data_IF_827838723960
#
_entry.id   IF_827838723960
#
_cell.length_a   1.000
_cell.length_b   1.000
_cell.length_c   1.000
_cell.angle_alpha   90.00
_cell.angle_beta   90.00
_cell.angle_gamma   90.00
#
_symmetry.space_group_name_H-M   'P 1'
#
loop_
_entity.id
_entity.type
_entity.pdbx_description
1 polymer ?
#
# COMPACT_ATOMS: atom_id res chain seq x y z
N UNK A 1 23.96 15.87 -33.89
CA UNK A 1 23.73 16.16 -32.80
C UNK A 1 23.61 15.22 -31.87
N UNK A 2 24.15 14.91 -30.27
CA UNK A 2 24.11 13.93 -30.03
C UNK A 2 22.57 13.91 -28.95
N UNK A 3 21.84 12.95 -29.84
CA UNK A 3 20.65 12.75 -29.50
C UNK A 3 20.73 10.94 -28.54
N UNK A 4 20.71 10.90 -27.18
CA UNK A 4 20.68 9.86 -26.59
C UNK A 4 18.96 9.13 -26.58
N UNK A 5 19.08 7.43 -26.34
CA UNK A 5 17.87 7.25 -26.25
C UNK A 5 18.14 5.53 -25.56
N UNK A 6 17.62 5.65 -24.35
CA UNK A 6 17.37 4.66 -23.50
C UNK A 6 16.10 4.13 -23.36
N UNK A 7 15.98 2.75 -23.58
CA UNK A 7 14.95 1.94 -23.52
C UNK A 7 14.95 0.96 -22.05
N UNK A 8 13.72 0.69 -21.43
CA UNK A 8 13.45 -0.16 -20.53
C UNK A 8 12.27 -1.16 -21.29
N UNK A 9 12.62 -2.37 -21.05
CA UNK A 9 11.56 -3.25 -21.18
C UNK A 9 11.37 -4.65 -20.38
N UNK A 10 9.92 -4.32 -20.36
CA UNK A 10 9.35 -5.62 -19.35
C UNK A 10 8.36 -6.59 -20.43
N UNK A 11 7.63 -7.89 -20.17
CA UNK A 11 6.94 -8.49 -20.97
C UNK A 11 6.09 -7.67 -21.44
N UNK A 12 5.32 -6.85 -20.99
CA UNK A 12 3.75 -5.92 -21.68
C UNK A 12 4.16 -4.74 -21.80
N UNK A 13 5.58 -4.22 -21.26
CA UNK A 13 5.25 -2.58 -20.62
C UNK A 13 6.97 -2.21 -21.70
N UNK A 14 7.26 -0.99 -22.93
CA UNK A 14 8.17 -0.96 -22.99
C UNK A 14 8.05 0.84 -22.58
N UNK A 15 8.90 0.89 -22.26
CA UNK A 15 9.57 2.68 -21.81
C UNK A 15 10.77 3.09 -22.55
N UNK A 16 10.53 4.64 -23.48
CA UNK A 16 11.92 5.00 -24.10
C UNK A 16 11.94 5.80 -23.74
N UNK A 17 13.15 6.44 -23.49
CA UNK A 17 13.20 8.23 -23.16
C UNK A 17 14.67 8.57 -24.06
N UNK A 18 14.25 9.84 -24.48
CA UNK A 18 15.15 10.66 -25.06
C UNK A 18 15.38 11.71 -25.18
N UNK A 19 16.77 12.22 -24.93
CA UNK A 19 16.95 13.70 -24.61
C UNK A 19 18.82 14.05 -25.13
N UNK A 20 18.93 15.12 -24.39
CA UNK A 20 20.01 15.69 -24.88
C UNK A 20 21.16 15.56 -23.71
N UNK A 21 22.70 16.02 -23.59
CA UNK A 21 23.51 15.91 -22.70
C UNK A 21 23.23 17.50 -21.75
N UNK A 22 23.31 17.54 -20.77
CA UNK A 22 23.20 18.57 -20.20
C UNK A 22 25.13 19.26 -19.88
N UNK A 23 25.12 19.76 -20.91
CA UNK A 23 26.79 20.32 -20.56
C UNK A 23 27.02 21.02 -19.70
N UNK A 24 26.48 22.11 -19.00
CA UNK A 24 26.47 23.05 -17.89
C UNK A 24 26.65 22.49 -16.52
N UNK A 25 26.15 21.20 -16.43
CA UNK A 25 26.27 20.73 -15.61
C UNK A 25 27.66 19.35 -15.38
N UNK A 26 28.59 19.93 -16.29
CA UNK A 26 29.74 18.91 -15.80
C UNK A 26 29.32 17.22 -16.49
N UNK A 27 27.92 17.12 -16.88
CA UNK A 27 27.85 15.77 -16.74
C UNK A 27 28.09 15.39 -18.55
N UNK A 28 28.30 13.80 -18.55
CA UNK A 28 29.09 13.27 -19.67
C UNK A 28 28.10 13.07 -20.60
N UNK A 29 29.22 13.32 -22.06
CA UNK A 29 28.02 13.41 -23.22
C UNK A 29 26.95 11.89 -23.62
N UNK A 30 27.20 11.05 -22.76
CA UNK A 30 26.53 9.91 -22.85
C UNK A 30 25.04 9.82 -21.43
N UNK A 31 25.03 11.10 -20.94
CA UNK A 31 23.76 10.83 -19.95
C UNK A 31 22.81 12.24 -20.53
N UNK A 32 21.89 11.51 -20.23
CA UNK A 32 20.50 12.53 -20.46
C UNK A 32 19.99 13.18 -19.57
N UNK A 33 21.22 14.53 -19.22
CA UNK A 33 20.64 15.59 -18.18
C UNK A 33 18.99 16.45 -18.58
N UNK A 34 18.77 16.50 -20.21
CA UNK A 34 17.71 17.30 -20.48
C UNK A 34 16.42 15.87 -21.01
N UNK A 35 15.49 15.91 -20.58
CA UNK A 35 14.49 15.58 -21.16
C UNK A 35 13.86 15.59 -22.75
N UNK A 36 14.31 15.14 -23.67
CA UNK A 36 13.33 15.75 -24.99
C UNK A 36 11.76 15.10 -25.25
N UNK A 37 11.57 13.74 -24.99
CA UNK A 37 10.50 12.87 -25.60
C UNK A 37 10.63 11.62 -24.91
N UNK A 38 9.77 11.34 -24.45
CA UNK A 38 8.85 10.09 -24.00
C UNK A 38 7.93 9.28 -24.39
N UNK A 39 8.25 7.97 -24.62
CA UNK A 39 7.18 6.56 -25.13
C UNK A 39 6.86 5.70 -23.95
N UNK A 40 5.29 5.19 -23.91
CA UNK A 40 5.57 4.25 -22.79
C UNK A 40 4.40 3.33 -23.81
N UNK A 41 4.59 2.04 -24.37
CA UNK A 41 4.24 1.49 -25.14
C UNK A 41 3.32 0.16 -23.91
N UNK A 42 2.12 -0.09 -23.97
CA UNK A 42 1.49 -1.22 -22.86
C UNK A 42 1.19 -2.17 -24.70
N UNK A 43 1.31 -3.57 -24.15
CA UNK A 43 0.46 -4.73 -25.08
C UNK A 43 -0.99 -4.21 -25.26
N UNK A 44 -1.34 -4.13 -26.26
CA UNK A 44 -3.44 -3.74 -26.30
C UNK A 44 -3.40 -2.45 -26.49
N UNK A 45 -2.83 -1.67 -25.65
CA UNK A 45 -2.81 -0.27 -25.50
C UNK A 45 -2.50 0.70 -26.56
N UNK A 46 -3.21 2.03 -26.69
CA UNK A 46 -2.53 3.09 -27.20
C UNK A 46 -1.30 3.17 -26.98
N UNK A 47 -0.04 3.89 -27.66
CA UNK A 47 1.13 4.55 -27.08
C UNK A 47 0.50 5.45 -26.44
N UNK A 48 1.61 5.38 -25.56
CA UNK A 48 1.75 6.67 -24.52
C UNK A 48 2.35 7.68 -24.79
N UNK A 49 2.19 9.07 -24.98
CA UNK A 49 3.50 9.68 -24.65
C UNK A 49 2.79 11.39 -23.86
N UNK A 50 3.91 12.50 -23.94
CA UNK A 50 3.48 13.59 -23.41
C UNK A 50 4.55 14.47 -22.88
N UNK A 51 4.36 15.90 -22.38
CA UNK A 51 5.95 16.48 -21.52
C UNK A 51 6.47 15.92 -20.66
N UNK A 52 7.41 16.66 -20.11
CA UNK A 52 8.22 15.97 -18.99
C UNK A 52 7.39 16.15 -17.82
N UNK A 53 6.45 16.70 -17.52
CA UNK A 53 5.51 16.94 -16.36
C UNK A 53 4.62 15.32 -16.31
N UNK A 54 4.02 14.83 -17.43
CA UNK A 54 3.48 13.73 -17.62
C UNK A 54 3.76 12.45 -17.19
N UNK A 55 5.49 12.68 -17.56
CA UNK A 55 5.88 11.21 -17.34
C UNK A 55 6.26 11.22 -15.26
N UNK A 56 6.73 12.60 -14.77
CA UNK A 56 6.40 12.81 -13.56
C UNK A 56 4.98 12.84 -12.32
N UNK A 57 4.32 12.90 -13.18
CA UNK A 57 3.15 12.36 -12.67
C UNK A 57 2.89 11.16 -12.61
N UNK A 58 3.53 10.36 -13.92
CA UNK A 58 3.28 8.93 -13.68
C UNK A 58 3.97 8.27 -12.92
N UNK A 59 5.71 8.54 -12.46
CA UNK A 59 6.51 8.10 -11.49
C UNK A 59 5.93 8.04 -10.41
N UNK A 60 5.17 9.46 -9.96
CA UNK A 60 4.26 9.85 -8.54
C UNK A 60 3.28 8.79 -8.21
N UNK A 61 2.42 8.81 -9.25
CA UNK A 61 0.99 8.16 -8.94
C UNK A 61 1.12 6.69 -8.81
N UNK A 62 2.02 6.26 -9.84
CA UNK A 62 2.10 4.80 -9.97
C UNK A 62 2.82 4.08 -8.68
N UNK A 63 3.94 4.96 -8.41
CA UNK A 63 4.92 4.67 -7.02
C UNK A 63 3.66 4.82 -6.09
N UNK A 64 3.02 5.60 -5.78
CA UNK A 64 2.10 5.85 -4.75
C UNK A 64 1.38 4.53 -4.52
N UNK A 65 0.42 4.78 -6.00
CA UNK A 65 -0.49 3.56 -6.11
C UNK A 65 -0.05 2.06 -6.11
N UNK A 66 1.22 1.75 -6.32
CA UNK A 66 1.70 0.14 -6.15
C UNK A 66 1.73 -0.12 -4.65
N UNK A 67 2.61 0.74 -3.30
CA UNK A 67 2.59 0.84 -2.49
C UNK A 67 1.53 0.74 -1.62
N UNK A 68 0.46 1.25 -2.04
CA UNK A 68 -0.83 1.14 -0.99
C UNK A 68 -1.21 0.40 -1.78
N UNK A 69 -1.45 -0.50 -2.69
CA UNK A 69 -1.62 -2.51 -3.38
C UNK A 69 -0.49 -3.12 -2.69
N UNK A 70 0.77 -3.11 -2.17
CA UNK A 70 1.21 -3.89 -1.49
C UNK A 70 0.80 -4.27 0.07
N UNK A 71 0.13 -2.91 0.29
CA UNK A 71 -0.57 -2.78 2.03
C UNK A 71 -2.08 -2.97 1.72
N UNK A 72 -2.46 -3.78 0.93
CA UNK A 72 -3.77 -4.16 0.60
C UNK A 72 -4.71 -2.84 0.57
N UNK A 73 -4.33 -1.75 0.19
CA UNK A 73 -5.34 -0.45 0.29
C UNK A 73 -5.50 -0.30 -0.91
N UNK A 74 -6.35 -0.58 -1.95
CA UNK A 74 -6.69 -0.07 -3.61
C UNK A 74 -7.44 1.01 -3.18
N UNK A 75 -6.93 2.33 -3.68
CA UNK A 75 -7.63 4.06 -3.70
C UNK A 75 -7.48 4.52 -4.93
N UNK A 76 -7.79 5.65 -5.05
CA UNK A 76 -7.63 6.25 -6.49
C UNK A 76 -6.33 7.49 -5.82
N UNK A 77 -5.34 8.06 -7.23
CA UNK A 77 -4.08 8.74 -7.26
C UNK A 77 -4.02 9.90 -8.31
N UNK A 78 -4.02 11.11 -7.90
CA UNK A 78 -3.59 12.13 -9.10
C UNK A 78 -5.49 12.54 -8.59
N UNK A 79 -5.19 13.98 -8.91
CA UNK A 79 -6.84 14.92 -8.36
C UNK A 79 -7.43 14.85 -10.56
N UNK A 80 -8.70 15.34 -10.40
CA UNK A 80 -9.62 15.34 -11.30
C UNK A 80 -8.47 16.47 -12.44
N UNK A 81 -7.49 17.11 -11.72
CA UNK A 81 -6.50 18.51 -12.48
C UNK A 81 -6.34 17.94 -13.10
N UNK A 82 -4.89 16.61 -12.45
CA UNK A 82 -3.60 16.29 -12.75
C UNK A 82 -3.27 15.58 -13.57
N UNK A 83 -2.27 15.53 -14.54
CA UNK A 83 -1.76 14.95 -15.69
C UNK A 83 -1.98 13.45 -16.08
N UNK A 84 -1.84 13.46 -14.99
CA UNK A 84 -1.71 11.23 -14.65
C UNK A 84 -2.61 10.71 -13.15
N UNK A 85 -3.54 10.09 -13.33
CA UNK A 85 -4.12 9.30 -12.26
C UNK A 85 -4.66 8.30 -12.58
N UNK A 86 -4.51 7.15 -11.01
CA UNK A 86 -4.62 5.61 -11.55
C UNK A 86 -5.83 5.14 -10.12
N UNK A 87 -6.12 4.17 -10.35
CA UNK A 87 -7.38 4.22 -9.46
C UNK A 87 -7.64 2.40 -9.78
N UNK A 88 -7.92 1.40 -8.75
CA UNK A 88 -8.54 0.36 -8.65
C UNK A 88 -9.98 0.32 -9.62
N UNK A 89 -10.14 -0.32 -10.66
CA UNK A 89 -11.19 -1.15 -11.54
C UNK A 89 -11.92 -2.35 -11.35
N UNK A 90 -12.92 -2.30 -11.76
CA UNK A 90 -13.98 -3.79 -11.40
C UNK A 90 -13.08 -4.93 -11.57
N UNK A 91 -11.70 -5.65 -12.59
CA UNK A 91 -11.33 -6.55 -13.04
C UNK A 91 -9.50 -5.97 -13.07
N UNK A 92 -9.37 -4.96 -12.08
CA UNK A 92 -7.69 -4.56 -11.79
C UNK A 92 -7.64 -3.19 -11.82
N UNK A 93 -6.90 -2.60 -13.09
CA UNK A 93 -6.58 -0.90 -12.08
C UNK A 93 -6.96 0.05 -14.01
N UNK A 94 -7.26 1.11 -13.49
CA UNK A 94 -7.24 2.10 -14.43
C UNK A 94 -6.40 2.92 -14.35
N UNK A 95 -5.71 3.42 -15.49
CA UNK A 95 -5.04 4.53 -15.87
C UNK A 95 -5.47 5.44 -16.88
N UNK A 96 -5.53 6.70 -16.65
CA UNK A 96 -5.96 7.90 -17.24
C UNK A 96 -4.64 9.17 -17.18
N UNK A 97 -4.31 9.30 -18.31
CA UNK A 97 -4.14 10.70 -19.08
C UNK A 97 -4.47 11.50 -19.68
N UNK A 98 -4.21 12.76 -19.04
CA UNK A 98 -4.56 13.64 -19.76
C UNK A 98 -3.58 14.70 -20.07
N UNK A 99 -4.74 14.94 -21.19
CA UNK A 99 -3.84 16.34 -22.33
C UNK A 99 -3.95 17.51 -21.65
N UNK A 100 -2.60 18.31 -22.18
CA UNK A 100 -2.33 19.46 -21.89
C UNK A 100 -2.81 20.62 -22.48
N UNK A 101 -3.57 20.20 -24.06
CA UNK A 101 -4.47 21.40 -24.09
C UNK A 101 -6.00 20.90 -23.76
N UNK A 102 -6.74 21.76 -23.69
CA UNK A 102 -8.27 22.20 -23.56
C UNK A 102 -8.98 21.46 -24.45
N UNK A 103 -10.30 20.43 -23.69
CA UNK A 103 -11.11 19.54 -24.46
C UNK A 103 -10.81 18.60 -25.42
N UNK A 104 -9.56 18.19 -25.18
CA UNK A 104 -9.42 16.49 -24.92
C UNK A 104 -9.79 15.84 -24.34
N UNK A 105 -10.25 14.76 -24.53
CA UNK A 105 -10.76 13.91 -23.75
C UNK A 105 -9.64 12.93 -23.28
N UNK A 106 -9.56 12.58 -21.75
CA UNK A 106 -8.56 12.16 -20.99
C UNK A 106 -8.44 10.12 -21.83
N UNK A 107 -7.30 9.71 -21.62
CA UNK A 107 -7.08 8.62 -22.40
C UNK A 107 -6.75 7.44 -21.58
N UNK A 108 -7.66 6.76 -21.11
CA UNK A 108 -8.19 5.58 -20.23
C UNK A 108 -7.58 4.66 -20.91
N UNK A 109 -6.36 3.73 -19.76
CA UNK A 109 -5.69 2.45 -20.28
C UNK A 109 -6.32 1.71 -18.81
N UNK A 110 -6.95 0.13 -19.16
CA UNK A 110 -6.81 -0.46 -18.29
C UNK A 110 -5.93 -1.50 -18.08
N UNK A 111 -5.21 -1.82 -16.63
CA UNK A 111 -3.93 -2.60 -16.61
C UNK A 111 -4.61 -3.74 -15.93
N UNK A 112 -4.08 -4.67 -15.95
CA UNK A 112 -4.04 -6.17 -15.61
C UNK A 112 -2.84 -5.56 -14.28
N UNK A 113 -3.28 -6.53 -13.17
CA UNK A 113 -2.04 -7.14 -12.24
C UNK A 113 -0.62 -7.27 -12.95
N UNK A 114 -0.21 -7.65 -13.85
CA UNK A 114 1.06 -7.70 -13.99
C UNK A 114 1.70 -6.83 -15.21
N UNK A 115 0.62 -5.94 -15.96
CA UNK A 115 0.47 -5.06 -16.32
C UNK A 115 1.22 -4.06 -15.60
N UNK A 116 0.55 -3.74 -14.67
CA UNK A 116 1.16 -2.94 -13.63
C UNK A 116 2.35 -3.06 -12.76
N UNK A 117 2.69 -4.30 -12.77
CA UNK A 117 4.11 -5.36 -11.59
C UNK A 117 5.08 -4.38 -13.09
N UNK A 118 4.82 -4.97 -14.52
CA UNK A 118 5.86 -4.65 -15.86
C UNK A 118 5.87 -3.24 -15.46
N UNK A 119 4.78 -2.12 -15.59
CA UNK A 119 4.97 -0.63 -15.91
C UNK A 119 5.82 -0.14 -14.63
N UNK A 120 5.74 -0.37 -13.49
CA UNK A 120 6.33 -0.25 -12.22
C UNK A 120 8.05 -0.50 -12.31
N UNK A 121 8.09 -1.44 -12.55
CA UNK A 121 9.59 -1.97 -12.80
C UNK A 121 10.28 -1.28 -14.21
N UNK A 122 9.50 -0.75 -14.97
CA UNK A 122 10.43 -0.01 -16.39
C UNK A 122 10.31 1.54 -15.65
N UNK A 123 9.28 1.85 -14.41
CA UNK A 123 9.58 3.71 -13.68
C UNK A 123 10.75 3.38 -12.97
N UNK A 124 11.30 2.05 -12.35
CA UNK A 124 11.88 2.30 -10.96
C UNK A 124 13.52 1.96 -12.10
N UNK A 125 13.62 1.17 -13.51
CA UNK A 125 14.27 0.85 -13.87
C UNK A 125 15.01 2.82 -14.52
N UNK A 126 14.04 3.06 -15.06
CA UNK A 126 14.78 4.74 -15.65
C UNK A 126 14.68 5.71 -13.86
N UNK A 127 14.27 5.40 -12.78
CA UNK A 127 14.52 6.41 -11.86
C UNK A 127 15.98 6.08 -11.31
N UNK A 128 16.90 4.52 -11.52
CA UNK A 128 17.90 4.45 -10.62
C UNK A 128 18.80 4.22 -11.92
N UNK A 129 18.57 4.56 -13.80
CA UNK A 129 19.72 4.26 -14.24
C UNK A 129 20.61 5.85 -14.14
N UNK A 130 21.96 5.87 -14.02
CA UNK A 130 22.95 6.57 -13.65
C UNK A 130 22.94 7.52 -15.10
N UNK A 131 22.33 6.76 -16.20
CA UNK A 131 22.83 7.84 -17.41
C UNK A 131 21.64 8.59 -17.78
N UNK A 132 20.54 8.41 -16.62
CA UNK A 132 19.36 10.11 -16.94
C UNK A 132 19.22 10.49 -15.55
N UNK A 133 20.20 11.44 -15.52
CA UNK A 133 20.33 12.17 -14.64
C UNK A 133 19.57 13.05 -14.44
N UNK A 134 17.70 13.02 -15.12
CA UNK A 134 17.13 14.20 -15.00
C UNK A 134 16.25 14.34 -13.24
N UNK A 135 16.20 15.50 -12.82
CA UNK A 135 15.79 15.90 -11.36
C UNK A 135 14.17 15.49 -11.51
N UNK A 136 13.89 14.33 -10.70
CA UNK A 136 12.44 13.62 -10.76
C UNK A 136 12.57 14.41 -9.41
N UNK A 137 11.19 14.51 -9.08
CA UNK A 137 10.64 14.62 -7.56
C UNK A 137 10.65 12.89 -6.83
N UNK A 138 11.24 13.46 -5.63
CA UNK A 138 11.13 12.32 -5.01
C UNK A 138 10.11 11.93 -4.41
N UNK A 139 9.23 10.94 -4.57
CA UNK A 139 8.54 10.30 -4.16
C UNK A 139 7.87 10.49 -2.88
N UNK A 140 6.71 10.56 -2.06
CA UNK A 140 6.21 11.21 -0.55
C UNK A 140 6.54 9.74 0.41
N UNK A 141 7.35 9.51 0.69
CA UNK A 141 7.48 8.23 1.80
C UNK A 141 6.34 8.85 2.85
N UNK A 142 5.76 8.83 3.00
CA UNK A 142 4.36 8.80 4.25
C UNK A 142 4.24 7.33 4.40
N UNK A 143 4.01 7.10 6.05
CA UNK A 143 3.27 5.53 6.46
C UNK A 143 2.14 6.23 6.13
N UNK A 144 1.47 4.73 5.81
CA UNK A 144 -0.11 4.54 5.77
C UNK A 144 -0.64 4.69 7.97
N UNK A 145 -1.98 5.42 7.02
CA UNK A 145 -2.87 5.38 8.53
C UNK A 145 -3.18 4.24 9.05
N UNK A 146 -3.33 4.25 9.99
CA UNK A 146 -3.74 3.08 10.99
C UNK A 146 -5.06 3.15 10.73
N UNK A 147 -5.94 3.89 10.39
CA UNK A 147 -7.20 3.62 10.06
C UNK A 147 -7.41 2.77 8.51
N UNK A 148 -6.50 2.97 7.53
CA UNK A 148 -6.52 2.52 5.97
C UNK A 148 -6.14 1.22 6.31
N UNK A 149 -5.21 0.82 6.97
CA UNK A 149 -4.83 -0.88 7.44
C UNK A 149 -5.90 -1.33 8.03
N UNK A 150 -6.51 -0.48 8.84
CA UNK A 150 -7.78 -1.49 9.60
C UNK A 150 -8.98 -1.39 8.35
N UNK A 151 -9.69 -1.10 7.71
CA UNK A 151 -10.10 -0.75 6.39
C UNK A 151 -9.75 -2.20 5.53
N UNK A 152 -8.89 -2.68 4.96
CA UNK A 152 -8.14 -3.37 4.69
C UNK A 152 -8.96 -4.72 4.73
N UNK A 153 -9.17 -5.33 6.28
CA UNK A 153 -9.09 -6.27 6.98
C UNK A 153 -11.08 -6.27 6.81
N UNK A 154 -11.17 -7.75 5.85
CA UNK A 154 -12.67 -7.54 5.76
C UNK A 154 -13.69 -7.80 7.46
N UNK A 155 -14.92 -7.30 7.77
CA UNK A 155 -14.83 -7.23 8.55
C UNK A 155 -15.14 -8.59 9.73
N UNK A 156 -15.87 -9.65 8.75
CA UNK A 156 -15.89 -10.91 9.18
C UNK A 156 -14.53 -11.43 10.06
N UNK A 157 -13.46 -11.42 9.43
CA UNK A 157 -11.86 -11.39 9.81
C UNK A 157 -11.25 -11.07 11.31
N UNK A 158 -12.37 -9.61 11.28
CA UNK A 158 -11.97 -8.56 12.60
C UNK A 158 -12.61 -9.00 13.71
N UNK A 159 -13.58 -9.76 13.77
CA UNK A 159 -14.29 -10.00 14.94
C UNK A 159 -13.99 -12.04 14.98
N UNK A 160 -13.78 -12.82 14.33
CA UNK A 160 -13.26 -13.93 14.41
C UNK A 160 -12.72 -14.15 15.86
N UNK A 161 -11.53 -13.54 16.16
CA UNK A 161 -10.55 -13.44 17.81
C UNK A 161 -11.66 -13.60 18.45
N UNK A 162 -12.38 -12.05 18.70
CA UNK A 162 -13.20 -11.85 20.14
C UNK A 162 -14.15 -12.60 19.89
N UNK A 163 -15.07 -13.01 19.16
CA UNK A 163 -16.28 -13.96 19.40
C UNK A 163 -15.36 -15.24 19.91
N UNK A 164 -14.41 -15.91 19.24
CA UNK A 164 -13.73 -16.83 19.94
C UNK A 164 -13.75 -16.88 21.46
N UNK A 165 -12.95 -15.60 21.57
CA UNK A 165 -12.55 -15.23 23.37
C UNK A 165 -13.80 -14.94 24.22
N UNK A 166 -14.86 -14.31 23.64
CA UNK A 166 -16.02 -13.96 24.24
C UNK A 166 -17.17 -15.91 24.36
N UNK A 167 -16.86 -16.44 23.22
CA UNK A 167 -17.11 -17.58 23.09
C UNK A 167 -16.90 -18.72 24.51
N UNK A 168 -15.51 -18.79 24.46
CA UNK A 168 -14.54 -19.82 25.37
C UNK A 168 -15.26 -19.25 27.19
N UNK A 169 -15.40 -17.38 26.84
CA UNK A 169 -15.08 -17.10 28.42
C UNK A 169 -16.64 -17.64 29.01
N UNK A 170 -18.23 -17.14 27.89
CA UNK A 170 -19.30 -18.10 28.54
C UNK A 170 -19.16 -18.94 28.71
N UNK A 171 -18.20 -20.05 28.32
CA UNK A 171 -18.24 -21.05 28.75
C UNK A 171 -18.25 -21.84 29.80
N UNK A 172 -16.80 -21.14 30.33
CA UNK A 172 -16.41 -21.29 31.66
C UNK A 172 -17.07 -20.11 32.68
N UNK A 173 -17.70 -19.19 32.25
CA UNK A 173 -18.52 -18.77 33.17
C UNK A 173 -19.54 -20.19 33.49
N UNK A 174 -20.53 -20.79 32.32
CA UNK A 174 -21.98 -21.47 32.59
C UNK A 174 -20.89 -22.61 33.41
N UNK A 175 -20.08 -23.21 33.30
CA UNK A 175 -19.30 -24.35 34.01
C UNK A 175 -18.92 -23.58 35.69
N UNK A 176 -18.70 -22.41 35.97
CA UNK A 176 -18.15 -21.99 37.08
C UNK A 176 -19.86 -21.63 37.96
N UNK A 177 -20.87 -21.68 36.87
CA UNK A 177 -22.09 -21.31 38.18
C UNK A 177 -22.75 -23.03 38.46
N UNK A 178 -22.00 -23.60 37.59
CA UNK A 178 -22.61 -25.21 37.74
C UNK A 178 -21.86 -25.85 38.75
N UNK A 179 -20.15 -25.31 39.43
CA UNK A 179 -19.76 -25.59 40.31
C UNK A 179 -20.08 -25.38 41.75
N UNK A 180 -20.86 -26.22 42.75
CA UNK A 180 -21.17 -26.21 43.54
C UNK A 180 -20.21 -25.72 44.56
N UNK A 181 -20.67 -24.10 45.41
CA UNK A 181 -19.73 -23.55 46.07
C UNK A 181 -19.67 -24.34 46.93
N UNK A 182 -18.61 -25.28 47.84
CA UNK A 182 -18.73 -25.35 49.34
C UNK A 182 -19.04 -24.07 49.78
N UNK A 183 -19.32 -24.72 51.25
CA UNK A 183 -19.69 -23.90 52.35
C UNK A 183 -18.29 -23.79 53.15
N UNK A 184 -18.23 -22.79 53.53
CA UNK A 184 -17.10 -22.34 54.27
C UNK A 184 -16.54 -22.81 55.54
N UNK A 185 -15.61 -24.20 55.47
CA UNK A 185 -15.83 -24.57 56.54
C UNK A 185 -15.79 -23.91 57.94
N UNK A 186 -16.41 -23.89 59.17
CA UNK A 186 -16.45 -23.48 60.00
C UNK A 186 -15.71 -23.58 60.72
N UNK A 187 -14.63 -22.77 61.36
CA UNK A 187 -13.73 -22.78 61.97
C UNK A 187 -13.99 -23.84 63.39
N UNK A 188 -12.87 -24.38 63.50
CA UNK A 188 -12.90 -25.47 64.39
C UNK A 188 -13.57 -25.05 66.12
N UNK A 189 -14.19 -26.14 66.53
CA UNK A 189 -14.92 -25.52 67.98
C UNK A 189 -13.81 -25.37 68.87
N UNK A 190 -13.15 -23.99 69.25
CA UNK A 190 -11.89 -23.54 69.73
C UNK A 190 -12.70 -23.12 71.27
N UNK A 191 -14.14 -23.00 71.31
CA UNK A 191 -15.11 -22.42 72.20
C UNK A 191 -15.60 -23.71 72.79
N UNK A 192 -15.78 -24.99 72.51
CA UNK A 192 -16.08 -26.08 73.24
C UNK A 192 -15.03 -26.67 74.16
N UNK A 193 -13.79 -26.83 73.64
CA UNK A 193 -12.51 -27.05 74.07
C UNK A 193 -12.25 -26.28 75.47
N UNK A 194 -12.40 -24.64 75.38
CA UNK A 194 -12.39 -24.48 76.54
C UNK A 194 -13.25 -24.76 77.23
N UNK A 195 -14.62 -24.39 77.24
CA UNK A 195 -15.89 -24.85 77.80
C UNK A 195 -15.24 -26.23 78.83
N UNK A 196 -15.42 -27.12 78.23
CA UNK A 196 -14.70 -28.69 79.14
C UNK A 196 -13.66 -28.49 79.61
N UNK A 197 -12.29 -28.21 79.45
CA UNK A 197 -11.40 -27.49 80.32
C UNK A 197 -11.45 -27.12 81.46
N UNK A 198 -12.84 -25.92 81.64
CA UNK A 198 -13.16 -25.26 82.98
C UNK A 198 -14.03 -26.11 83.39
N UNK A 199 -14.58 -27.08 83.15
CA UNK A 199 -15.54 -27.82 83.85
C UNK A 199 -15.21 -29.07 84.93
N UNK A 200 -14.21 -29.25 84.46
CA UNK A 200 -13.12 -30.52 85.00
C UNK A 200 -11.79 -30.10 85.43
N UNK A 201 -11.89 -28.55 86.37
CA UNK A 201 -11.17 -28.69 86.87
C UNK A 201 -11.82 -29.00 88.41
N UNK A 202 -10.60 -29.78 89.11
CA UNK A 202 -11.16 -30.64 90.49
C UNK A 202 -10.83 -29.56 91.43
#
# INVERSE_FOLDING_TARGET
MLKLTYRYDQSAVRLVVEGLPDFSSDQGSGVIGILSTWRLQLVGAPELEGKREHLEALLQVVTAYSRHLLSGVARHFGAEQDPVSIGPNATGHQLQLRSSQPGVEPLTIQLDDAELADLMRCLDALRLDPNVQVAWPSPSLQPLARRDLSESIPAGRRFGAPLLGASALALVAVVAVMVPVQPPSAPPAAEQAVKEALTNAP
#
